data_IF_739951778356
#
_entry.id   IF_739951778356
#
_cell.length_a   1.000
_cell.length_b   1.000
_cell.length_c   1.000
_cell.angle_alpha   90.00
_cell.angle_beta   90.00
_cell.angle_gamma   90.00
#
_symmetry.space_group_name_H-M   'P 1'
#
loop_
_entity.id
_entity.type
_entity.pdbx_description
1 polymer ?
#
# COMPACT_ATOMS: atom_id res chain seq x y z
N UNK A 1 -33.87 -3.86 5.77
CA UNK A 1 -33.26 -3.07 4.99
C UNK A 1 -32.20 -2.61 4.97
N UNK A 2 -31.05 -2.19 4.34
CA UNK A 2 -29.71 -2.00 4.04
C UNK A 2 -28.75 -3.51 3.76
N UNK A 3 -28.52 -3.15 2.49
CA UNK A 3 -26.78 -3.78 1.95
C UNK A 3 -26.69 -2.96 0.96
N UNK A 4 -26.17 -1.58 0.97
CA UNK A 4 -25.74 -0.81 -0.06
C UNK A 4 -24.69 -0.06 0.38
N UNK A 5 -23.91 -0.38 1.20
CA UNK A 5 -22.39 0.59 1.44
C UNK A 5 -21.37 -0.05 1.09
N UNK A 6 -21.07 -1.01 0.15
CA UNK A 6 -20.30 -1.52 -0.08
C UNK A 6 -19.76 -1.12 -1.13
N UNK A 7 -20.04 -0.21 -2.15
CA UNK A 7 -19.83 0.51 -3.21
C UNK A 7 -19.49 2.41 -2.84
N UNK A 8 -19.82 2.61 -2.22
CA UNK A 8 -19.42 3.94 -1.52
C UNK A 8 -18.11 3.86 -0.85
N UNK A 9 -17.69 2.98 -0.21
CA UNK A 9 -16.41 2.61 0.75
C UNK A 9 -15.50 2.05 -0.24
N UNK A 10 -15.72 1.11 -1.09
CA UNK A 10 -14.88 1.06 -2.22
C UNK A 10 -14.32 2.17 -2.88
N UNK A 11 -14.92 3.12 -3.44
CA UNK A 11 -14.79 4.22 -4.47
C UNK A 11 -14.12 4.85 -3.26
N UNK A 12 -14.22 5.62 -1.99
CA UNK A 12 -13.50 5.89 -1.55
C UNK A 12 -12.12 5.85 -0.79
N UNK A 13 -12.03 4.30 -1.06
CA UNK A 13 -10.30 3.67 -0.87
C UNK A 13 -9.80 3.50 -2.64
N UNK A 14 -10.59 3.59 -3.46
CA UNK A 14 -9.70 3.54 -4.55
C UNK A 14 -9.10 4.90 -4.82
N UNK A 15 -9.60 5.93 -4.86
CA UNK A 15 -9.38 7.51 -4.98
C UNK A 15 -7.52 7.78 -4.62
N UNK A 16 -7.54 7.59 -3.15
CA UNK A 16 -6.32 7.55 -2.49
C UNK A 16 -5.57 7.12 -3.09
N UNK A 17 -5.86 5.30 -3.48
CA UNK A 17 -4.64 3.80 -3.42
C UNK A 17 -4.31 4.57 -4.68
N UNK A 18 -4.92 4.71 -5.98
CA UNK A 18 -4.80 5.67 -7.00
C UNK A 18 -4.27 6.43 -7.51
N UNK A 19 -4.23 7.69 -6.47
CA UNK A 19 -3.72 8.98 -6.69
C UNK A 19 -2.41 8.58 -6.15
N UNK A 20 -2.01 7.68 -5.20
CA UNK A 20 -0.69 7.42 -4.51
C UNK A 20 0.25 6.39 -5.75
N UNK A 21 -1.01 5.61 -6.28
CA UNK A 21 0.10 4.90 -7.53
C UNK A 21 0.13 5.60 -8.61
N UNK A 22 -0.28 6.70 -9.33
CA UNK A 22 0.12 7.91 -9.86
C UNK A 22 1.23 8.54 -9.59
N UNK A 23 1.49 8.87 -8.04
CA UNK A 23 2.29 9.97 -7.63
C UNK A 23 3.77 9.03 -7.57
N UNK A 24 3.84 7.59 -7.59
CA UNK A 24 4.90 6.80 -7.63
C UNK A 24 5.21 5.90 -9.06
N UNK A 25 4.27 7.01 -10.03
CA UNK A 25 4.33 6.40 -11.27
C UNK A 25 5.78 6.18 -12.00
N UNK A 26 6.52 7.02 -11.73
CA UNK A 26 8.02 6.45 -11.92
C UNK A 26 8.75 5.37 -11.68
N UNK A 27 8.14 4.56 -10.57
CA UNK A 27 8.69 2.94 -10.05
C UNK A 27 8.45 2.24 -11.29
N UNK A 28 7.33 2.50 -11.72
CA UNK A 28 7.06 1.69 -12.81
C UNK A 28 8.28 1.95 -13.86
N UNK A 29 8.83 2.43 -13.81
CA UNK A 29 9.76 2.44 -15.17
C UNK A 29 11.01 2.10 -14.54
N UNK A 30 11.11 2.03 -13.60
CA UNK A 30 12.62 1.44 -13.17
C UNK A 30 12.70 -0.60 -12.84
N UNK A 31 13.85 -0.64 -13.62
CA UNK A 31 13.71 -2.51 -13.56
C UNK A 31 13.67 -3.35 -13.34
N UNK A 32 12.57 -3.33 -12.13
CA UNK A 32 11.92 -4.42 -11.01
C UNK A 32 11.86 -5.94 -11.96
N UNK A 33 12.27 -6.79 -11.21
CA UNK A 33 11.94 -8.03 -12.30
C UNK A 33 10.37 -8.65 -11.81
N UNK A 34 9.62 -9.04 -12.80
CA UNK A 34 8.19 -9.66 -12.08
C UNK A 34 8.50 -10.32 -11.23
N UNK A 35 9.68 -11.13 -10.58
CA UNK A 35 9.63 -11.95 -9.12
C UNK A 35 9.44 -10.96 -7.65
N UNK A 36 9.69 -9.37 -8.09
CA UNK A 36 9.47 -8.61 -6.74
C UNK A 36 8.32 -8.11 -7.02
N UNK A 37 8.00 -7.81 -8.17
CA UNK A 37 6.31 -7.50 -8.50
C UNK A 37 5.26 -8.54 -7.78
N UNK A 38 5.57 -9.73 -8.35
CA UNK A 38 4.90 -10.95 -8.09
C UNK A 38 4.68 -11.05 -5.98
N UNK A 39 6.36 -10.83 -5.40
CA UNK A 39 6.78 -10.70 -4.02
C UNK A 39 5.63 -10.07 -3.21
N UNK A 40 5.76 -9.20 -4.04
CA UNK A 40 4.87 -7.60 -3.69
C UNK A 40 3.27 -8.02 -3.37
N UNK A 41 2.62 -8.33 -4.17
CA UNK A 41 1.82 -8.48 -4.65
C UNK A 41 0.90 -9.66 -3.75
N UNK A 42 1.60 -11.19 -3.48
CA UNK A 42 1.48 -11.91 -2.51
C UNK A 42 1.63 -11.58 -1.03
N UNK A 43 2.59 -10.64 -0.66
CA UNK A 43 2.82 -10.27 0.84
C UNK A 43 1.55 -9.05 0.58
N UNK A 44 1.03 -8.57 0.37
CA UNK A 44 -0.45 -7.57 0.55
C UNK A 44 -1.26 -8.34 0.55
N UNK A 45 -1.64 -9.68 -0.51
CA UNK A 45 -2.84 -10.39 -0.13
C UNK A 45 -2.98 -11.17 0.96
N UNK A 46 -1.43 -11.80 1.61
CA UNK A 46 -1.48 -13.10 2.41
C UNK A 46 -1.35 -12.30 3.78
N UNK A 47 -0.40 -10.67 3.94
CA UNK A 47 0.19 -10.45 5.62
C UNK A 47 -1.47 -9.71 6.27
N UNK A 48 -1.01 -10.65 7.52
CA UNK A 48 -1.75 -10.54 8.63
C UNK A 48 -2.18 -9.22 9.34
N UNK A 49 -1.21 -8.50 8.90
CA UNK A 49 -1.28 -7.01 9.07
C UNK A 49 -0.30 -6.00 8.49
N UNK A 50 -0.54 -4.69 8.62
CA UNK A 50 0.05 -3.76 7.35
C UNK A 50 1.89 -4.35 8.46
N UNK A 51 1.96 -3.80 8.95
CA UNK A 51 3.31 -4.00 9.59
C UNK A 51 4.19 -5.24 8.86
N UNK A 52 3.69 -6.26 8.81
CA UNK A 52 3.94 -7.34 8.26
C UNK A 52 4.41 -6.90 6.56
N UNK A 53 3.73 -5.97 5.55
CA UNK A 53 4.04 -5.71 4.48
C UNK A 53 4.99 -4.07 4.77
N UNK A 54 5.34 -3.66 5.52
CA UNK A 54 6.54 -2.58 5.94
C UNK A 54 7.55 -3.52 5.87
N UNK A 55 7.30 -4.47 6.93
CA UNK A 55 9.01 -5.20 7.12
C UNK A 55 9.45 -6.07 6.07
N UNK A 56 8.41 -6.58 5.33
CA UNK A 56 8.95 -7.29 3.81
C UNK A 56 9.70 -5.79 2.91
N UNK A 57 8.34 -4.71 2.78
CA UNK A 57 9.05 -3.96 2.20
C UNK A 57 10.85 -3.55 2.34
N UNK A 58 10.56 -3.95 3.85
CA UNK A 58 12.41 -2.87 4.50
C UNK A 58 13.09 -3.93 4.41
N UNK A 59 12.58 -5.33 4.52
CA UNK A 59 13.96 -6.27 4.59
C UNK A 59 14.11 -6.71 2.88
N UNK A 60 12.99 -6.65 1.78
CA UNK A 60 13.53 -6.35 0.34
C UNK A 60 14.61 -5.68 0.41
N UNK A 61 14.57 -3.97 0.84
CA UNK A 61 15.45 -3.26 0.24
C UNK A 61 16.77 -3.30 1.27
N UNK A 62 17.16 -3.85 1.89
CA UNK A 62 18.07 -4.39 2.77
C UNK A 62 18.89 -5.37 2.41
N UNK A 63 18.02 -6.25 2.01
CA UNK A 63 18.56 -7.74 1.11
C UNK A 63 19.16 -7.06 0.07
N UNK A 64 18.73 -6.11 -0.99
CA UNK A 64 18.99 -5.47 -2.51
C UNK A 64 20.63 -4.80 -2.00
N UNK A 65 20.12 -4.01 -0.57
CA UNK A 65 21.73 -3.11 -0.54
C UNK A 65 22.91 -4.32 -0.09
N UNK A 66 22.82 -5.21 0.55
CA UNK A 66 23.59 -5.98 0.75
C UNK A 66 24.09 -7.02 -0.31
N UNK A 67 23.72 -7.35 -1.59
CA UNK A 67 24.19 -7.64 -3.15
C UNK A 67 24.29 -6.26 -3.95
N UNK A 68 24.84 -4.97 -3.09
CA UNK A 68 24.99 -3.95 -4.38
C UNK A 68 23.81 -4.07 -5.03
N UNK A 69 23.50 -3.88 -5.05
CA UNK A 69 21.17 -3.37 -6.12
C UNK A 69 20.88 -1.82 -5.51
N UNK A 70 21.62 -1.32 -5.45
CA UNK A 70 21.18 0.40 -5.18
C UNK A 70 19.69 0.64 -5.88
N UNK A 71 20.00 0.77 -6.89
CA UNK A 71 18.61 0.71 -7.79
C UNK A 71 17.35 0.02 -7.36
N UNK A 72 17.49 -1.16 -6.95
CA UNK A 72 16.61 -2.05 -6.31
C UNK A 72 16.30 -1.63 -5.07
N UNK A 73 16.76 -1.32 -4.38
CA UNK A 73 17.26 -0.73 -2.68
C UNK A 73 15.85 0.45 -2.80
N UNK A 74 16.61 1.62 -3.84
CA UNK A 74 15.75 2.52 -4.16
C UNK A 74 14.50 2.72 -4.35
N UNK A 75 13.93 1.45 -4.80
CA UNK A 75 12.77 1.37 -5.54
C UNK A 75 11.79 0.25 -4.38
N UNK A 76 12.21 -0.33 -3.50
CA UNK A 76 11.78 -0.84 -1.98
C UNK A 76 11.60 0.53 -0.89
N UNK A 77 12.67 1.66 -1.05
CA UNK A 77 12.08 2.91 -0.29
C UNK A 77 11.19 3.31 -0.59
N UNK A 78 11.05 3.33 -2.15
CA UNK A 78 9.83 4.51 -2.71
C UNK A 78 8.70 3.56 -2.48
N UNK A 79 8.47 2.34 -2.34
CA UNK A 79 7.66 1.47 -1.96
C UNK A 79 7.13 1.70 -0.74
N UNK A 80 8.29 1.74 0.40
CA UNK A 80 7.85 2.12 2.12
C UNK A 80 7.37 3.72 1.86
N UNK A 81 7.71 4.49 1.22
CA UNK A 81 7.28 5.77 1.58
C UNK A 81 5.73 5.75 0.82
N UNK A 82 5.69 4.99 -0.09
CA UNK A 82 4.05 5.31 -0.49
C UNK A 82 3.42 4.20 0.28
N UNK A 83 3.58 3.07 1.04
CA UNK A 83 2.91 2.78 1.99
C UNK A 83 2.47 3.27 3.31
N UNK A 84 3.51 4.32 3.81
CA UNK A 84 3.14 5.29 4.74
C UNK A 84 2.66 5.93 4.19
N UNK A 85 2.72 6.99 3.31
CA UNK A 85 1.02 7.90 2.57
C UNK A 85 0.08 6.93 2.73
N UNK A 86 -0.44 5.99 2.35
CA UNK A 86 -1.47 5.04 2.79
C UNK A 86 -1.86 4.99 3.64
N UNK A 87 -1.40 4.73 4.86
CA UNK A 87 -1.49 4.92 6.33
C UNK A 87 -1.37 6.41 6.75
N UNK A 88 -1.01 7.15 6.34
CA UNK A 88 -1.65 8.74 7.01
C UNK A 88 -3.01 9.19 6.29
N UNK A 89 -2.96 8.56 4.98
CA UNK A 89 -4.68 8.73 4.43
C UNK A 89 -5.70 8.05 4.57
N UNK A 90 -5.53 6.76 5.53
CA UNK A 90 -6.19 5.98 6.27
C UNK A 90 -6.47 6.42 7.45
N UNK A 91 -5.73 6.86 7.70
CA UNK A 91 -6.00 7.92 8.91
C UNK A 91 -6.56 9.25 8.70
N UNK A 92 -6.50 9.98 7.96
CA UNK A 92 -7.62 11.25 7.06
C UNK A 92 -8.70 10.59 7.01
N UNK A 93 -9.05 9.43 6.18
CA UNK A 93 -10.06 9.08 5.84
C UNK A 93 -11.10 8.41 7.08
N UNK A 94 -10.20 7.59 7.99
CA UNK A 94 -10.89 7.70 9.37
C UNK A 94 -11.46 8.70 10.27
N UNK A 95 -10.78 10.21 10.35
CA UNK A 95 -10.88 11.18 10.71
C UNK A 95 -12.54 11.83 10.43
N UNK A 96 -12.51 11.92 9.04
CA UNK A 96 -13.47 12.25 8.02
C UNK A 96 -14.76 11.53 7.65
N UNK A 97 -14.72 10.08 8.27
CA UNK A 97 -15.72 9.40 8.11
C UNK A 97 -16.12 9.57 9.79
N UNK A 98 -15.86 10.53 10.83
CA UNK A 98 -16.21 10.57 12.15
C UNK A 98 -16.25 9.36 12.86
N UNK A 99 -15.48 8.04 12.48
CA UNK A 99 -14.89 7.16 13.05
C UNK A 99 -13.97 8.09 14.18
N UNK A 100 -14.32 8.06 15.50
CA UNK A 100 -13.51 8.72 16.61
C UNK A 100 -12.66 7.86 16.71
N UNK A 101 -11.39 8.01 16.22
CA UNK A 101 -9.93 7.26 16.03
C UNK A 101 -9.01 8.00 16.71
N UNK A 102 -8.60 8.51 17.84
CA UNK A 102 -9.61 7.20 19.08
C UNK A 102 -10.64 8.30 19.99
N UNK A 103 -11.37 7.36 19.93
CA UNK A 103 -12.05 7.28 21.15
C UNK A 103 -11.47 8.25 22.37
N UNK A 104 -11.64 8.76 23.25
CA UNK A 104 -11.34 9.24 24.54
C UNK A 104 -10.52 8.24 25.62
N UNK A 105 -9.22 8.04 25.43
CA UNK A 105 -8.75 7.52 26.48
C UNK A 105 -8.28 5.75 25.71
N UNK A 106 -7.86 5.85 24.50
CA UNK A 106 -7.44 4.36 23.79
C UNK A 106 -5.93 4.67 23.58
N UNK A 107 -5.14 3.42 23.84
CA UNK A 107 -3.99 3.67 23.36
C UNK A 107 -3.66 3.63 22.20
N UNK A 108 -2.72 4.00 21.20
CA UNK A 108 -2.65 4.19 19.70
C UNK A 108 -2.04 3.15 19.43
N UNK A 109 -1.97 2.13 19.80
CA UNK A 109 -1.95 0.87 19.08
C UNK A 109 -3.27 -0.17 19.36
N UNK A 110 -3.86 0.47 19.67
CA UNK A 110 -5.58 -0.11 19.62
C UNK A 110 -6.17 0.29 18.44
N UNK A 111 -5.94 1.21 18.03
CA UNK A 111 -6.34 2.47 17.17
C UNK A 111 -6.01 2.05 16.40
N UNK A 112 -4.51 1.60 15.92
CA UNK A 112 -3.37 1.30 14.55
C UNK A 112 -4.09 -0.19 14.51
N UNK A 113 -4.32 -1.00 14.94
CA UNK A 113 -5.38 -2.21 15.09
C UNK A 113 -6.11 -2.60 14.38
N UNK A 114 -7.12 -1.54 14.75
CA UNK A 114 -8.59 -1.26 14.50
C UNK A 114 -8.76 -0.61 12.87
N UNK A 115 -7.66 0.17 12.92
CA UNK A 115 -7.67 0.55 10.96
C UNK A 115 -6.49 -0.16 10.10
N UNK A 116 -5.97 -1.52 11.09
CA UNK A 116 -5.32 -2.12 9.90
C UNK A 116 -6.08 -3.14 8.97
N UNK A 117 -7.35 -3.12 9.07
CA UNK A 117 -7.80 -4.16 7.71
C UNK A 117 -7.85 -2.75 6.76
N UNK A 118 -8.21 -1.84 6.92
CA UNK A 118 -8.44 -0.33 5.78
C UNK A 118 -6.99 -0.04 5.57
N UNK A 119 -5.78 -0.14 5.85
CA UNK A 119 -4.67 0.03 5.93
C UNK A 119 -3.93 -1.38 4.94
N UNK A 120 -4.27 -2.18 5.12
CA UNK A 120 -4.42 -3.69 4.10
C UNK A 120 -4.97 -3.54 2.81
N UNK A 121 -6.31 -3.27 3.06
CA UNK A 121 -7.10 -2.89 1.68
C UNK A 121 -6.66 -1.84 0.64
N UNK A 122 -5.76 -0.60 1.44
CA UNK A 122 -5.81 0.21 0.18
C UNK A 122 -3.93 0.00 0.20
N UNK A 123 -3.23 -0.72 0.58
CA UNK A 123 -2.19 -1.05 0.40
C UNK A 123 -2.51 -2.57 -1.05
N UNK A 124 -3.35 -3.09 -0.99
CA UNK A 124 -3.78 -4.10 -2.09
C UNK A 124 -4.12 -3.30 -2.73
N UNK A 125 -5.06 -2.38 -3.10
CA UNK A 125 -5.51 -1.09 -4.17
C UNK A 125 -4.37 -0.48 -4.96
N UNK A 126 -3.65 -0.22 -4.46
CA UNK A 126 -2.01 0.31 -4.34
C UNK A 126 -1.60 -0.42 -5.28
N UNK A 127 -0.70 -1.69 -5.05
CA UNK A 127 -0.45 -2.96 -5.47
C UNK A 127 -1.11 -2.99 -6.62
N UNK A 128 -2.46 -3.62 -6.96
CA UNK A 128 -2.79 -3.78 -7.61
C UNK A 128 -3.18 -2.88 -8.79
N UNK A 129 -2.93 -1.45 -8.58
CA UNK A 129 -3.01 -0.66 -9.70
C UNK A 129 -1.49 -0.51 -9.98
N UNK A 130 -0.59 -0.24 -9.51
CA UNK A 130 1.10 -0.64 -9.87
C UNK A 130 1.48 -1.63 -10.49
N UNK A 131 0.60 -2.90 -10.29
CA UNK A 131 0.48 -4.11 -11.41
C UNK A 131 0.22 -3.74 -12.61
N UNK A 132 -1.08 -3.51 -12.83
CA UNK A 132 -1.96 -3.08 -13.77
C UNK A 132 -1.42 -1.78 -14.41
N UNK A 133 -0.59 -1.49 -14.46
CA UNK A 133 0.51 -0.33 -14.78
C UNK A 133 1.60 -0.54 -15.51
N UNK A 134 2.27 -1.11 -14.73
CA UNK A 134 3.37 -2.18 -14.88
C UNK A 134 3.26 -3.66 -16.28
N UNK A 135 2.04 -3.74 -16.65
CA UNK A 135 1.52 -4.54 -17.30
C UNK A 135 1.19 -3.98 -18.65
N UNK A 136 0.90 -2.60 -18.35
CA UNK A 136 0.11 -1.96 -20.00
C UNK A 136 1.50 -1.62 -20.60
N UNK A 137 2.73 -1.06 -19.87
CA UNK A 137 4.14 -0.34 -20.12
C UNK A 137 4.70 -1.99 -20.88
N UNK A 138 4.48 -2.78 -20.62
CA UNK A 138 4.92 -3.87 -21.15
C UNK A 138 4.51 -4.79 -21.81
N UNK A 139 3.54 -4.22 -22.73
CA UNK A 139 3.55 -4.27 -24.12
C UNK A 139 2.94 -2.95 -24.83
N UNK A 140 4.32 -2.63 -25.61
CA UNK A 140 4.27 -1.51 -26.44
C UNK A 140 2.96 -2.47 -28.03
N UNK A 141 2.33 -1.33 -28.37
CA UNK A 141 1.58 -1.74 -29.43
C UNK A 141 1.97 -2.15 -30.76
#
# INVERSE_FOLDING_TARGET
>A
MRHDSSCCESDQMQKPASGLAEQFRDLLGRRIGNAQLSGLNNIVQSAPSFDQVKKFVEHQGKKSERAGRFDVKEFWEAVGKALAGLEDEAWRLANEAGLSVPPKGSKPSEVRRALDPLFLRLAREYVQHFVAHSSMLSHPS
#
